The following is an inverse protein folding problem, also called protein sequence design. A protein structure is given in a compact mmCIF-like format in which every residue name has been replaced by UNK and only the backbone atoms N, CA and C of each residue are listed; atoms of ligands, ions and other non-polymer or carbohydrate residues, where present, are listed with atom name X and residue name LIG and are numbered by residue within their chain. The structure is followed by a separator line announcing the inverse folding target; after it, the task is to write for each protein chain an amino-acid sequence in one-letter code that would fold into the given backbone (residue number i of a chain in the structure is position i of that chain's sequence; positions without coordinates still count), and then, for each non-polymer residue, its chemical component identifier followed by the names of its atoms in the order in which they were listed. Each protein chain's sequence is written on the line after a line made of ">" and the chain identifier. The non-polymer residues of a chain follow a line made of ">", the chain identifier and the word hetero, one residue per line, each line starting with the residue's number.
data_IF_207923766441
#
_entry.id   IF_207923766441
#
_cell.length_a   1.000
_cell.length_b   1.000
_cell.length_c   1.000
_cell.angle_alpha   90.00
_cell.angle_beta   90.00
_cell.angle_gamma   90.00
#
_symmetry.space_group_name_H-M   'P 1'
#
loop_
_entity.id
_entity.type
_entity.pdbx_description
1 polymer ?
#
# COMPACT_ATOMS: atom_id res chain seq x y z
N UNK A 1 13.02 9.05 -7.30
CA UNK A 1 12.32 8.06 -7.30
C UNK A 1 11.04 8.13 -7.10
N UNK A 2 9.75 8.04 -7.51
CA UNK A 2 8.47 8.26 -7.18
C UNK A 2 7.91 7.19 -6.89
N UNK A 3 7.02 6.94 -5.75
CA UNK A 3 6.12 5.94 -5.31
C UNK A 3 4.60 6.01 -5.10
N UNK A 4 4.00 5.22 -5.88
CA UNK A 4 2.47 5.79 -6.00
C UNK A 4 2.31 4.85 -4.52
N UNK A 5 1.14 5.77 -4.04
CA UNK A 5 -0.23 5.33 -3.84
C UNK A 5 -1.39 4.66 -3.29
N UNK A 6 -2.04 4.24 -3.93
CA UNK A 6 -3.48 4.19 -4.08
C UNK A 6 -4.36 4.25 -3.05
N UNK A 7 -5.29 4.92 -3.19
CA UNK A 7 -6.12 5.99 -1.83
C UNK A 7 -7.23 5.10 -1.79
N UNK A 8 -7.42 3.71 -1.03
CA UNK A 8 -8.22 2.87 -1.31
C UNK A 8 -7.46 1.97 -0.03
N UNK A 9 -8.79 0.94 0.31
CA UNK A 9 -8.73 -0.07 1.30
C UNK A 9 -8.06 0.86 2.54
N UNK A 10 -6.58 -0.39 2.32
CA UNK A 10 -5.91 -0.23 3.70
C UNK A 10 -5.10 1.20 3.90
N UNK A 11 -5.36 2.16 2.95
CA UNK A 11 -4.58 3.69 2.50
C UNK A 11 -4.91 4.76 3.75
N UNK A 12 -5.98 4.43 4.32
CA UNK A 12 -6.50 5.60 5.54
C UNK A 12 -6.28 4.64 6.52
N UNK A 13 -5.94 3.55 6.92
CA UNK A 13 -5.14 2.78 8.16
C UNK A 13 -3.78 3.28 8.02
N UNK A 14 -3.02 2.94 7.11
CA UNK A 14 -1.50 3.37 6.93
C UNK A 14 -0.79 4.16 6.54
N UNK A 15 -1.90 5.46 6.30
CA UNK A 15 -1.27 6.56 5.71
C UNK A 15 -0.51 7.43 6.17
N UNK A 16 -0.64 7.52 8.04
CA UNK A 16 0.66 7.98 8.53
C UNK A 16 1.43 7.71 8.44
N UNK A 17 1.91 6.26 8.94
CA UNK A 17 3.45 5.60 8.57
C UNK A 17 3.72 5.67 7.29
N UNK A 18 2.62 5.23 5.81
CA UNK A 18 3.81 5.08 5.12
C UNK A 18 4.44 6.50 4.32
N UNK A 19 3.47 7.92 4.63
CA UNK A 19 3.85 9.37 4.60
C UNK A 19 4.75 9.40 4.91
N UNK A 20 4.93 9.36 6.19
CA UNK A 20 6.00 9.41 7.01
C UNK A 20 7.33 8.86 6.68
N UNK A 21 7.28 7.55 6.48
CA UNK A 21 8.59 7.05 6.18
C UNK A 21 9.16 7.10 4.97
N UNK A 22 8.22 7.39 3.61
CA UNK A 22 8.94 7.97 2.50
C UNK A 22 9.40 9.20 2.96
N UNK A 23 9.04 10.19 3.12
CA UNK A 23 9.37 11.88 3.93
C UNK A 23 10.99 11.86 4.17
N UNK A 24 11.25 10.82 5.19
CA UNK A 24 11.70 10.92 6.05
C UNK A 24 13.16 10.07 5.12
N UNK A 25 12.97 9.28 4.55
CA UNK A 25 13.95 8.97 3.11
C UNK A 25 14.30 9.72 2.13
N UNK A 26 13.68 10.80 1.99
CA UNK A 26 13.39 11.45 0.91
C UNK A 26 13.13 11.14 -0.43
N UNK A 27 11.93 10.66 -0.39
CA UNK A 27 11.05 9.77 -1.22
C UNK A 27 9.92 10.30 -1.45
N UNK A 28 9.64 10.89 -2.82
CA UNK A 28 8.65 11.30 -3.21
C UNK A 28 7.28 10.70 -3.01
N UNK A 29 6.21 10.89 -2.94
CA UNK A 29 5.00 10.15 -3.18
C UNK A 29 4.14 10.66 -3.63
N UNK A 30 3.05 10.13 -4.58
CA UNK A 30 2.28 10.20 -5.22
C UNK A 30 1.26 9.56 -4.86
N UNK A 31 -0.23 10.50 -4.28
CA UNK A 31 -1.32 9.05 -4.25
C UNK A 31 -2.21 9.85 -5.16
N UNK A 32 -3.22 8.39 -5.16
CA UNK A 32 -4.03 8.65 -6.29
C UNK A 32 -5.20 9.71 -5.52
N UNK A 33 -5.73 10.67 -6.50
CA UNK A 33 -7.13 11.25 -6.08
C UNK A 33 -8.53 10.29 -5.40
N UNK A 34 -9.14 11.24 -4.82
CA UNK A 34 -10.16 10.21 -4.10
C UNK A 34 -11.30 9.69 -5.31
N UNK A 35 -11.51 8.98 -4.82
CA UNK A 35 -12.64 8.24 -5.71
C UNK A 35 -14.18 8.57 -6.14
N UNK A 36 -13.60 8.70 -7.29
CA UNK A 36 -15.34 9.16 -7.89
C UNK A 36 -15.82 8.13 -9.15
N UNK A 37 -16.62 8.70 -9.78
CA UNK A 37 -16.92 7.71 -10.33
C UNK A 37 -16.37 7.32 -11.87
N UNK A 38 -15.60 8.07 -12.41
CA UNK A 38 -14.66 7.73 -13.11
C UNK A 38 -13.49 6.45 -13.08
N UNK A 39 -13.14 7.02 -11.59
CA UNK A 39 -12.07 5.68 -10.71
C UNK A 39 -12.97 4.46 -10.66
N UNK A 40 -13.99 4.72 -10.44
CA UNK A 40 -14.70 3.03 -10.21
C UNK A 40 -14.46 2.50 -11.45
N UNK A 41 -15.02 2.96 -13.09
CA UNK A 41 -15.25 3.01 -14.68
C UNK A 41 -13.97 2.53 -14.69
N UNK A 42 -13.29 3.18 -14.45
CA UNK A 42 -11.45 2.59 -14.81
C UNK A 42 -11.34 1.24 -14.13
N UNK A 43 -11.57 0.76 -12.80
CA UNK A 43 -11.07 -0.26 -12.31
C UNK A 43 -11.83 -1.60 -12.43
N UNK A 44 -13.36 -0.84 -12.79
CA UNK A 44 -13.66 -1.90 -13.65
C UNK A 44 -13.81 -3.02 -15.12
N UNK A 45 -13.16 -2.28 -15.45
CA UNK A 45 -12.59 -2.68 -17.01
C UNK A 45 -11.31 -3.61 -16.67
N UNK A 46 -10.88 -3.42 -15.47
CA UNK A 46 -9.88 -4.48 -15.17
C UNK A 46 -10.33 -5.38 -13.59
N UNK A 47 -11.44 -5.37 -13.66
CA UNK A 47 -12.39 -6.07 -12.77
C UNK A 47 -13.16 -7.57 -13.39
N UNK A 48 -13.77 -7.95 -12.50
CA UNK A 48 -14.90 -9.03 -13.23
C UNK A 48 -16.16 -9.04 -12.62
N UNK A 49 -17.27 -9.35 -12.58
CA UNK A 49 -18.61 -9.54 -11.64
C UNK A 49 -18.12 -9.87 -10.01
N UNK A 50 -17.56 -10.61 -9.75
CA UNK A 50 -17.24 -11.24 -8.79
C UNK A 50 -17.09 -10.44 -8.12
N UNK A 51 -15.90 -9.58 -8.07
CA UNK A 51 -15.47 -8.67 -7.55
C UNK A 51 -16.35 -7.52 -6.45
N UNK A 52 -16.15 -7.30 -5.17
CA UNK A 52 -16.60 -6.21 -4.80
C UNK A 52 -16.46 -4.63 -4.90
N UNK A 53 -17.27 -3.85 -4.52
CA UNK A 53 -17.05 -2.32 -5.39
C UNK A 53 -15.77 -1.88 -4.81
N UNK A 54 -15.67 -2.17 -3.64
CA UNK A 54 -14.29 -1.98 -3.10
C UNK A 54 -12.88 -1.98 -3.66
N UNK A 55 -12.90 -3.15 -4.30
CA UNK A 55 -11.67 -4.26 -4.97
C UNK A 55 -11.52 -3.47 -6.71
N UNK A 56 -12.93 -2.84 -7.38
CA UNK A 56 -13.12 -2.39 -8.20
C UNK A 56 -12.66 -0.61 -8.04
N UNK A 57 -12.69 0.01 -7.22
CA UNK A 57 -12.39 1.20 -6.94
C UNK A 57 -10.65 1.34 -6.34
N UNK A 58 -10.61 0.03 -5.82
CA UNK A 58 -8.60 0.14 -5.55
C UNK A 58 -8.47 0.18 -7.06
N UNK A 59 -8.82 -0.92 -8.00
CA UNK A 59 -7.96 -1.08 -9.16
C UNK A 59 -8.35 0.19 -10.03
N UNK A 60 -9.43 0.90 -10.01
CA UNK A 60 -9.44 1.93 -10.01
C UNK A 60 -8.36 3.32 -10.21
N UNK A 61 -7.87 3.11 -8.85
CA UNK A 61 -7.12 3.97 -7.99
C UNK A 61 -5.43 3.68 -8.76
N UNK A 62 -4.90 2.33 -8.87
CA UNK A 62 -4.01 2.06 -9.23
C UNK A 62 -3.76 2.22 -10.44
N UNK A 63 -4.61 2.32 -11.07
CA UNK A 63 -5.00 2.29 -13.05
C UNK A 63 -4.32 3.77 -13.15
N UNK A 64 -5.20 4.54 -12.52
CA UNK A 64 -4.52 5.84 -12.43
C UNK A 64 -3.58 6.11 -12.00
N UNK A 65 -2.74 5.81 -11.62
CA UNK A 65 -1.08 6.22 -10.97
C UNK A 65 0.26 5.48 -11.91
N UNK A 66 -0.54 4.59 -12.82
CA UNK A 66 0.35 4.25 -14.04
C UNK A 66 0.80 5.32 -15.16
N UNK A 67 1.95 5.25 -15.31
CA UNK A 67 2.59 6.43 -15.52
C UNK A 67 3.22 7.54 -15.10
N UNK A 68 2.95 7.74 -13.72
CA UNK A 68 2.65 8.93 -12.83
C UNK A 68 3.93 8.64 -11.88
N UNK A 69 4.58 7.43 -11.76
CA UNK A 69 5.30 6.71 -10.61
C UNK A 69 6.20 5.87 -11.17
N UNK A 70 7.27 5.72 -10.01
CA UNK A 70 8.35 4.45 -10.58
C UNK A 70 7.66 3.19 -10.28
N UNK A 71 7.37 3.26 -8.63
CA UNK A 71 6.77 2.21 -8.16
C UNK A 71 5.49 2.28 -7.43
N UNK A 72 4.26 1.08 -7.32
CA UNK A 72 3.03 1.34 -6.78
C UNK A 72 3.03 0.24 -5.43
N UNK A 73 3.08 1.40 -4.47
CA UNK A 73 2.92 -0.02 -2.82
C UNK A 73 1.80 -0.40 -2.63
N UNK A 74 1.60 -1.63 -3.01
CA UNK A 74 0.64 -2.57 -2.70
C UNK A 74 0.42 -3.33 -1.82
N UNK A 75 -0.43 -3.30 -0.67
CA UNK A 75 -0.30 -4.14 0.32
C UNK A 75 -1.03 -4.94 0.66
N UNK A 76 -0.59 -6.41 1.02
CA UNK A 76 -0.98 -7.44 0.68
C UNK A 76 -1.16 -8.24 2.45
N UNK A 77 -2.30 -7.92 2.52
CA UNK A 77 -2.48 -8.66 4.41
C UNK A 77 -3.15 -9.88 4.14
N UNK A 78 -2.55 -11.10 4.26
CA UNK A 78 -3.15 -12.13 4.91
C UNK A 78 -4.09 -12.12 5.88
N UNK A 79 -3.42 -11.93 7.01
CA UNK A 79 -4.47 -12.22 7.89
C UNK A 79 -4.25 -11.30 9.96
N UNK A 80 -4.96 -11.18 9.94
CA UNK A 80 -4.95 -9.88 11.30
C UNK A 80 -4.56 -10.33 12.53
N UNK A 81 -4.53 -11.74 12.47
CA UNK A 81 -4.60 -12.23 13.85
C UNK A 81 -5.23 -13.65 13.82
N UNK A 82 -5.72 -14.92 14.87
CA UNK A 82 -6.01 -16.02 15.13
C UNK A 82 -7.27 -16.17 14.47
N UNK A 83 -7.73 -16.71 13.38
CA UNK A 83 -8.62 -16.89 12.60
C UNK A 83 -9.68 -15.97 11.61
N UNK A 84 -8.46 -15.20 11.58
CA UNK A 84 -8.88 -14.08 10.74
C UNK A 84 -8.50 -13.90 9.08
N UNK A 85 -9.00 -14.01 8.14
CA UNK A 85 -7.87 -14.24 7.06
C UNK A 85 -8.65 -13.01 6.01
N UNK A 86 -8.48 -12.54 5.15
CA UNK A 86 -8.97 -11.71 4.39
C UNK A 86 -9.48 -12.19 3.01
N UNK A 87 -10.24 -11.42 2.41
CA UNK A 87 -10.60 -12.06 1.43
C UNK A 87 -10.01 -12.24 0.47
N UNK A 88 -10.21 -14.43 -0.20
CA UNK A 88 -9.54 -14.65 -1.39
C UNK A 88 -9.47 -13.54 -2.29
N UNK A 89 -10.43 -12.79 -2.78
CA UNK A 89 -10.95 -11.68 -3.80
C UNK A 89 -9.10 -10.78 -3.81
N UNK A 90 -9.15 -10.48 -2.52
CA UNK A 90 -8.39 -9.63 -2.70
C UNK A 90 -7.19 -9.93 -2.47
N UNK A 91 -6.86 -11.31 -2.13
CA UNK A 91 -5.00 -11.67 -2.39
C UNK A 91 -4.96 -11.97 -3.54
N UNK A 92 -5.82 -12.51 -4.51
CA UNK A 92 -5.53 -12.59 -5.69
C UNK A 92 -5.41 -11.32 -6.36
N UNK A 93 -6.10 -10.03 -6.32
CA UNK A 93 -5.70 -9.06 -6.82
C UNK A 93 -4.48 -8.35 -7.14
N UNK A 94 -3.57 -8.84 -6.00
CA UNK A 94 -2.13 -8.34 -6.16
C UNK A 94 -1.64 -9.04 -7.36
N UNK A 95 -1.52 -10.13 -7.63
CA UNK A 95 -1.02 -11.03 -9.20
C UNK A 95 -2.11 -10.33 -10.28
N UNK A 96 -2.96 -10.10 -10.34
CA UNK A 96 -3.80 -9.59 -10.95
C UNK A 96 -3.37 -8.18 -11.59
N UNK A 97 -3.23 -7.28 -10.98
CA UNK A 97 -2.89 -6.30 -10.78
C UNK A 97 -1.80 -5.88 -11.36
N UNK A 98 -0.62 -6.68 -10.87
CA UNK A 98 1.09 -6.60 -11.59
C UNK A 98 0.82 -7.43 -13.06
N UNK A 99 0.10 -8.13 -13.34
CA UNK A 99 0.42 -9.00 -14.44
C UNK A 99 -0.71 -8.11 -15.49
N UNK A 100 -1.67 -7.64 -15.37
CA UNK A 100 -2.80 -7.29 -16.53
C UNK A 100 -2.28 -6.00 -16.86
N UNK A 101 -1.38 -4.85 -15.34
CA UNK A 101 -1.50 -3.72 -15.84
C UNK A 101 0.09 -3.34 -16.05
N UNK A 102 1.05 -4.26 -16.14
CA UNK A 102 2.52 -4.34 -16.04
C UNK A 102 3.11 -2.89 -15.41
N UNK A 103 2.74 -3.20 -14.02
CA UNK A 103 2.95 -2.43 -13.15
C UNK A 103 3.57 -2.54 -12.23
N UNK A 104 5.17 -2.27 -11.86
CA UNK A 104 6.37 -1.92 -11.24
C UNK A 104 5.47 -2.06 -9.52
N UNK A 105 5.59 -2.81 -8.91
CA UNK A 105 4.75 -2.96 -7.36
C UNK A 105 5.62 -3.22 -6.12
N UNK A 106 5.55 -2.72 -5.31
CA UNK A 106 6.21 -2.99 -4.17
C UNK A 106 5.66 -3.42 -2.94
N UNK A 107 5.76 -4.72 -2.81
CA UNK A 107 5.45 -5.22 -1.65
C UNK A 107 4.57 -5.08 -0.63
N UNK A 108 3.85 -5.21 -0.03
CA UNK A 108 3.92 -4.78 1.66
C UNK A 108 2.73 -6.07 2.02
N UNK A 109 3.61 -7.32 2.51
CA UNK A 109 2.73 -8.28 2.84
C UNK A 109 2.80 -8.21 4.60
N UNK A 110 1.83 -8.19 5.08
CA UNK A 110 1.54 -8.72 6.62
C UNK A 110 1.08 -10.02 6.57
N UNK A 111 1.56 -10.68 7.89
CA UNK A 111 0.59 -11.80 8.13
C UNK A 111 1.13 -12.41 9.82
N UNK A 112 0.04 -11.85 10.56
CA UNK A 112 0.37 -12.00 12.20
C UNK A 112 0.73 -13.31 12.18
N UNK A 113 -0.22 -14.06 11.70
CA UNK A 113 -0.19 -15.73 12.12
C UNK A 113 1.38 -16.35 12.35
N UNK A 114 2.05 -15.97 10.42
CA UNK A 114 3.79 -16.45 10.26
C UNK A 114 4.77 -15.10 10.77
N UNK A 115 4.17 -14.74 11.88
CA UNK A 115 5.45 -13.84 12.77
C UNK A 115 6.14 -12.78 11.33
N UNK A 116 5.17 -12.18 10.60
CA UNK A 116 5.81 -11.58 9.46
C UNK A 116 5.63 -10.00 9.78
N UNK A 117 6.44 -9.40 10.50
CA UNK A 117 6.72 -8.35 11.21
C UNK A 117 6.60 -7.26 10.06
N UNK A 118 5.91 -5.89 10.33
CA UNK A 118 5.64 -4.93 9.27
C UNK A 118 7.87 -4.21 9.63
N UNK A 119 8.13 -4.18 10.46
CA UNK A 119 9.56 -3.97 10.42
C UNK A 119 10.40 -4.92 9.27
N UNK A 120 10.12 -6.38 9.57
CA UNK A 120 10.89 -7.11 8.20
C UNK A 120 10.45 -6.92 7.06
N UNK A 121 9.14 -6.25 6.84
CA UNK A 121 8.66 -6.14 5.44
C UNK A 121 9.49 -4.95 4.59
N UNK A 122 9.53 -4.05 5.42
CA UNK A 122 9.88 -2.63 5.26
C UNK A 122 11.52 -3.04 4.88
N UNK A 123 12.21 -3.43 5.53
CA UNK A 123 13.48 -3.97 5.32
C UNK A 123 14.13 -4.63 4.18
N UNK A 124 12.72 -5.63 3.44
CA UNK A 124 12.99 -5.70 2.24
C UNK A 124 13.23 -4.75 0.95
N UNK A 125 12.74 -3.78 1.44
CA UNK A 125 12.62 -2.48 0.32
C UNK A 125 14.04 -2.02 0.06
N UNK A 126 14.92 -2.14 0.67
CA UNK A 126 16.31 -1.71 0.79
C UNK A 126 16.82 -1.87 -1.01
N UNK A 127 16.76 -3.11 -1.50
CA UNK A 127 17.70 -3.04 -2.68
C UNK A 127 16.81 -1.75 -3.22
N UNK A 128 14.78 -2.18 -3.35
CA UNK A 128 14.26 -1.45 -4.74
C UNK A 128 14.52 0.31 -3.87
N UNK A 129 14.17 0.34 -3.14
CA UNK A 129 14.59 2.12 -2.38
C UNK A 129 16.19 2.52 -2.57
N UNK A 130 17.09 1.86 -2.80
CA UNK A 130 18.64 2.04 -3.07
C UNK A 130 18.79 3.28 -1.87
N UNK A 131 18.23 2.29 0.15
CA UNK A 131 18.61 2.35 0.74
C UNK A 131 19.31 1.54 1.59
N UNK A 132 20.46 2.03 2.41
CA UNK A 132 20.25 0.96 3.34
C UNK A 132 19.59 0.23 4.48
N UNK A 133 19.82 -0.87 5.06
CA UNK A 133 18.66 -1.16 5.89
C UNK A 133 18.60 -0.61 7.24
N UNK A 134 20.04 -0.36 7.44
CA UNK A 134 20.10 1.14 9.19
C UNK A 134 19.51 2.29 8.73
N UNK A 135 19.56 2.81 7.67
CA UNK A 135 18.32 3.84 7.00
C UNK A 135 16.85 3.65 7.39
N UNK A 136 16.24 2.71 6.63
CA UNK A 136 15.02 1.96 6.59
C UNK A 136 14.78 1.55 8.16
N UNK A 137 15.72 0.76 8.97
CA UNK A 137 14.90 0.26 10.12
C UNK A 137 14.96 1.96 11.30
N UNK A 138 15.70 2.92 10.83
CA UNK A 138 15.44 4.23 11.25
C UNK A 138 13.93 4.64 11.01
N UNK A 139 14.12 5.13 9.59
CA UNK A 139 13.32 5.96 8.98
C UNK A 139 11.65 5.49 9.51
N UNK A 140 11.62 3.73 9.43
CA UNK A 140 10.64 2.92 10.27
C UNK A 140 10.13 3.66 11.55
N UNK A 141 10.99 3.24 12.87
CA UNK A 141 10.60 3.70 13.75
C UNK A 141 10.74 5.02 13.71
N UNK A 142 11.33 5.50 12.87
CA UNK A 142 10.76 7.14 13.51
C UNK A 142 9.27 7.70 12.71
N UNK A 143 8.60 7.11 12.13
CA UNK A 143 7.57 6.74 10.94
C UNK A 143 6.63 6.35 12.19
N UNK A 144 7.02 5.68 12.93
CA UNK A 144 5.82 4.99 14.14
C UNK A 144 5.50 6.01 14.68
N UNK A 145 6.44 6.76 15.29
CA UNK A 145 6.58 7.37 16.50
C UNK A 145 5.22 8.60 15.86
N UNK A 146 5.65 9.30 14.53
CA UNK A 146 4.62 10.23 13.86
C UNK A 146 3.55 9.72 14.23
N UNK A 147 3.28 8.82 13.39
CA UNK A 147 2.02 8.32 13.27
C UNK A 147 0.97 7.98 14.66
N UNK A 148 2.00 7.58 15.79
CA UNK A 148 1.42 7.55 16.96
C UNK A 148 1.05 8.79 17.57
N UNK A 149 1.76 9.98 17.10
CA UNK A 149 1.29 11.37 17.63
C UNK A 149 0.22 11.71 16.91
N UNK A 150 0.08 11.51 15.25
CA UNK A 150 -0.90 12.01 14.75
C UNK A 150 -2.50 11.31 15.47
N UNK A 151 -2.24 9.89 15.81
CA UNK A 151 -3.10 9.21 16.12
C UNK A 151 -3.69 9.81 17.71
N UNK A 152 -2.94 10.16 18.53
CA UNK A 152 -3.50 10.61 20.04
C UNK A 152 -3.84 12.09 19.68
N UNK A 153 -3.35 12.89 18.74
CA UNK A 153 -3.65 14.66 18.40
C UNK A 153 -5.15 14.43 18.11
N UNK A 154 -5.34 13.21 17.30
CA UNK A 154 -6.85 13.06 16.69
C UNK A 154 -7.89 12.46 18.17
N UNK A 155 -7.77 12.08 18.67
CA UNK A 155 -8.28 11.31 20.25
C UNK A 155 -8.55 12.73 21.02
N UNK A 156 -7.77 13.80 21.22
CA UNK A 156 -8.30 15.29 21.96
C UNK A 156 -8.76 15.82 21.04
#
# INVERSE_FOLDING_TARGET
>A
MKIGIPRGLYYYHYKDLWLSFFKRLGIDVVISEKTTKDTIKKGMQYSNDEMCISLKAYLGHVVSLQGKCDYVLLPRIENYGLNTQTCNNYISTYHKITNLLEIQAIQYNISLTKNKTEEKEFLKWSSILKKSKKEIKEAYHLACLDAMKIRKALEE
#
